data_IF_973665867308
#
_entry.id   IF_973665867308
#
_cell.length_a   1.000
_cell.length_b   1.000
_cell.length_c   1.000
_cell.angle_alpha   90.00
_cell.angle_beta   90.00
_cell.angle_gamma   90.00
#
_symmetry.space_group_name_H-M   'P 1'
#
loop_
_entity.id
_entity.type
_entity.pdbx_description
1 polymer ?
#
# COMPACT_ATOMS: atom_id res chain seq x y z
N UNK A 1 53.48 14.25 -32.42
CA UNK A 1 53.44 13.06 -32.07
C UNK A 1 51.81 12.86 -32.14
N UNK A 2 50.93 12.28 -33.71
CA UNK A 2 49.57 12.54 -33.88
C UNK A 2 49.32 11.13 -33.34
N UNK A 3 49.87 9.91 -33.59
CA UNK A 3 49.63 8.27 -33.01
C UNK A 3 48.99 8.64 -31.56
N UNK A 4 49.79 9.24 -30.28
CA UNK A 4 49.29 9.10 -29.36
C UNK A 4 47.92 10.18 -29.14
N UNK A 5 47.86 11.09 -29.50
CA UNK A 5 46.54 12.17 -29.75
C UNK A 5 45.56 11.19 -30.11
N UNK A 6 45.49 10.28 -31.65
CA UNK A 6 44.53 9.71 -31.60
C UNK A 6 44.77 8.62 -30.72
N UNK A 7 45.26 7.90 -30.17
CA UNK A 7 45.43 6.95 -29.27
C UNK A 7 44.54 6.82 -27.92
N UNK A 8 44.87 8.95 -27.89
CA UNK A 8 44.17 9.03 -26.40
C UNK A 8 42.82 9.36 -26.57
N UNK A 9 42.12 10.44 -28.40
CA UNK A 9 40.96 10.19 -28.48
C UNK A 9 39.94 9.03 -28.78
N UNK A 10 40.61 7.67 -29.11
CA UNK A 10 40.23 6.64 -29.13
C UNK A 10 39.76 6.02 -27.82
N UNK A 11 40.39 6.10 -27.02
CA UNK A 11 40.61 5.52 -25.01
C UNK A 11 39.38 6.60 -24.76
N UNK A 12 39.11 7.64 -25.05
CA UNK A 12 38.28 8.93 -24.32
C UNK A 12 36.84 7.89 -25.25
N UNK A 13 36.92 7.62 -26.56
CA UNK A 13 35.43 6.85 -27.30
C UNK A 13 35.16 5.77 -26.93
N UNK A 14 36.37 4.57 -26.50
CA UNK A 14 36.03 3.77 -25.65
C UNK A 14 35.63 3.89 -24.31
N UNK A 15 36.03 4.82 -23.39
CA UNK A 15 35.50 5.01 -22.09
C UNK A 15 34.08 5.64 -22.76
N UNK A 16 33.73 6.41 -23.05
CA UNK A 16 32.46 6.91 -23.68
C UNK A 16 31.59 5.88 -23.88
N UNK A 17 31.66 5.07 -24.58
CA UNK A 17 30.55 3.72 -24.56
C UNK A 17 30.57 3.10 -23.32
N UNK A 18 31.35 3.09 -22.38
CA UNK A 18 31.04 2.37 -21.16
C UNK A 18 30.18 3.75 -20.06
N UNK A 19 30.22 4.92 -19.94
CA UNK A 19 29.87 5.86 -19.37
C UNK A 19 30.01 7.22 -20.01
N UNK A 20 29.08 7.90 -19.62
CA UNK A 20 28.86 9.23 -20.13
C UNK A 20 30.19 10.21 -19.63
N UNK A 21 31.22 10.39 -20.44
CA UNK A 21 32.11 11.21 -19.79
C UNK A 21 32.60 12.75 -20.80
N UNK A 22 32.70 13.88 -19.96
CA UNK A 22 33.00 15.33 -20.23
C UNK A 22 34.13 15.21 -20.40
N UNK A 23 34.89 16.01 -21.37
CA UNK A 23 36.51 15.70 -21.12
C UNK A 23 36.70 17.60 -21.56
N UNK A 24 37.77 18.04 -20.84
CA UNK A 24 38.59 19.40 -20.86
C UNK A 24 39.87 19.22 -20.56
N UNK A 25 39.45 20.40 -21.81
CA UNK A 25 41.20 20.78 -22.90
C UNK A 25 42.28 21.95 -21.67
N UNK A 26 43.14 21.39 -21.34
CA UNK A 26 44.08 22.38 -20.74
C UNK A 26 44.83 23.26 -21.42
N UNK A 27 45.56 24.34 -20.85
CA UNK A 27 46.22 24.91 -22.22
C UNK A 27 47.92 24.15 -22.21
N UNK A 28 48.49 23.50 -21.76
CA UNK A 28 49.34 22.40 -22.09
C UNK A 28 48.74 21.16 -23.14
N UNK A 29 47.46 21.27 -23.15
CA UNK A 29 47.28 20.07 -24.10
C UNK A 29 46.66 18.95 -23.67
N UNK A 30 46.78 18.86 -21.95
CA UNK A 30 46.47 17.69 -21.07
C UNK A 30 44.71 17.82 -21.63
N UNK A 31 44.30 16.63 -21.61
CA UNK A 31 43.01 16.33 -21.27
C UNK A 31 42.51 15.56 -19.93
N UNK A 32 41.26 16.48 -19.18
CA UNK A 32 41.09 16.04 -17.94
C UNK A 32 39.42 15.29 -18.23
N UNK A 33 39.17 14.01 -17.70
CA UNK A 33 37.97 13.35 -17.78
C UNK A 33 37.42 13.28 -16.89
N UNK A 34 36.20 13.53 -16.89
CA UNK A 34 34.85 13.60 -15.98
C UNK A 34 33.84 12.56 -16.31
N UNK A 35 33.33 12.39 -15.21
CA UNK A 35 32.13 11.45 -15.09
C UNK A 35 30.91 12.12 -14.54
N UNK A 36 29.59 11.60 -14.79
CA UNK A 36 28.73 12.21 -13.61
C UNK A 36 29.09 13.71 -13.29
N UNK A 37 28.38 14.18 -12.45
CA UNK A 37 28.27 15.23 -11.80
C UNK A 37 29.49 16.22 -11.56
N UNK A 38 30.75 15.47 -12.30
CA UNK A 38 31.83 16.27 -12.04
C UNK A 38 33.03 15.64 -11.77
N UNK A 39 32.51 14.69 -11.11
CA UNK A 39 33.88 13.32 -10.84
C UNK A 39 35.14 13.12 -11.92
N UNK A 40 36.04 13.49 -10.95
CA UNK A 40 37.27 13.40 -12.20
C UNK A 40 37.97 12.17 -12.22
N UNK A 41 37.71 11.57 -13.15
CA UNK A 41 38.82 10.25 -13.44
C UNK A 41 40.02 9.95 -14.31
N UNK A 42 40.32 11.45 -14.90
CA UNK A 42 41.35 12.12 -15.20
C UNK A 42 41.92 13.11 -14.95
N UNK A 43 42.98 13.66 -13.85
CA UNK A 43 43.60 14.71 -14.10
C UNK A 43 44.69 14.75 -14.29
N UNK A 44 45.43 15.35 -15.42
CA UNK A 44 47.12 15.55 -15.62
C UNK A 44 47.63 14.01 -16.02
N UNK A 45 48.29 13.54 -16.04
CA UNK A 45 48.68 11.85 -15.39
C UNK A 45 48.07 11.49 -14.60
N UNK A 46 47.40 12.13 -13.29
CA UNK A 46 46.88 10.91 -12.68
C UNK A 46 45.34 10.34 -13.08
N UNK A 47 44.91 8.83 -12.82
CA UNK A 47 44.15 8.44 -13.01
C UNK A 47 43.38 7.85 -11.52
N UNK A 48 41.92 8.09 -11.59
CA UNK A 48 41.28 7.32 -10.90
C UNK A 48 40.69 6.50 -10.89
N UNK A 49 39.94 5.16 -10.36
CA UNK A 49 39.34 4.39 -10.79
C UNK A 49 37.40 4.36 -10.18
N UNK A 50 36.76 3.85 -10.32
CA UNK A 50 35.77 3.55 -10.19
C UNK A 50 35.60 2.58 -9.75
N UNK A 51 34.60 2.10 -9.03
CA UNK A 51 34.93 0.56 -7.54
C UNK A 51 33.08 0.25 -7.60
N UNK A 52 32.91 -0.73 -7.51
CA UNK A 52 31.81 -1.52 -6.87
C UNK A 52 31.98 -1.95 -5.44
N UNK A 53 30.67 -1.45 -5.32
CA UNK A 53 30.22 -1.95 -3.48
C UNK A 53 28.88 -2.23 -3.63
N UNK A 54 28.38 -3.24 -2.34
CA UNK A 54 27.22 -3.75 -1.81
C UNK A 54 26.51 -2.93 -1.80
N UNK A 55 24.94 -2.75 -1.54
CA UNK A 55 24.07 -1.42 -1.22
C UNK A 55 23.88 -1.75 0.30
N UNK A 56 24.04 -1.31 0.93
CA UNK A 56 24.13 -1.06 2.47
C UNK A 56 23.16 -1.64 3.14
N UNK A 57 21.66 -1.77 2.17
CA UNK A 57 20.36 -2.31 2.71
C UNK A 57 20.08 -3.87 1.98
N UNK A 58 20.96 -3.87 0.69
CA UNK A 58 20.95 -5.29 -0.17
C UNK A 58 21.78 -5.57 -0.56
N UNK A 59 22.31 -6.49 0.42
CA UNK A 59 23.72 -7.07 -0.22
C UNK A 59 23.89 -7.97 -1.76
N UNK A 60 22.65 -7.78 -2.58
CA UNK A 60 22.73 -8.51 -3.94
C UNK A 60 22.89 -7.65 -4.92
N UNK A 61 22.46 -6.74 -4.40
CA UNK A 61 22.91 -5.26 -4.99
C UNK A 61 23.66 -4.59 -5.18
N UNK A 62 24.41 -3.87 -5.82
CA UNK A 62 26.02 -3.42 -6.59
C UNK A 62 25.62 -1.79 -6.63
N UNK A 63 26.26 -1.14 -5.77
CA UNK A 63 26.45 0.53 -6.74
C UNK A 63 27.93 0.74 -6.41
N UNK A 64 28.01 2.01 -8.07
CA UNK A 64 29.63 2.34 -8.12
C UNK A 64 30.09 3.78 -7.25
N UNK A 65 30.78 3.76 -7.04
CA UNK A 65 31.74 4.48 -6.19
C UNK A 65 33.17 5.28 -7.11
N UNK A 66 33.54 5.84 -6.01
CA UNK A 66 35.26 6.23 -6.80
C UNK A 66 35.97 5.40 -5.37
N UNK A 67 37.21 4.77 -6.06
CA UNK A 67 37.97 4.07 -5.63
C UNK A 67 38.59 5.17 -4.78
N UNK A 68 39.28 5.00 -3.39
CA UNK A 68 40.07 5.61 -2.35
C UNK A 68 39.08 6.61 -1.39
N UNK A 69 37.83 6.70 -2.10
CA UNK A 69 36.85 7.71 -1.55
C UNK A 69 35.87 6.60 -0.16
N UNK A 70 35.02 6.79 0.62
CA UNK A 70 34.94 6.79 1.54
C UNK A 70 33.48 5.62 0.92
N UNK A 71 33.08 3.82 1.52
CA UNK A 71 32.63 3.41 0.54
C UNK A 71 31.10 4.03 0.70
N UNK A 72 30.70 5.07 1.10
CA UNK A 72 29.48 5.80 1.42
C UNK A 72 29.33 6.61 0.11
N UNK A 73 30.03 6.92 -0.62
CA UNK A 73 29.35 8.02 -1.95
C UNK A 73 29.21 7.55 -3.20
N UNK A 74 27.82 6.69 -3.07
CA UNK A 74 27.26 6.11 -4.12
C UNK A 74 26.79 7.17 -5.34
N UNK A 75 28.22 7.33 -6.67
CA UNK A 75 27.71 8.14 -7.62
C UNK A 75 27.03 7.47 -8.34
N UNK A 76 26.31 6.68 -8.55
CA UNK A 76 25.87 5.72 -9.37
C UNK A 76 24.39 6.59 -9.84
N UNK A 77 23.94 6.93 -9.41
CA UNK A 77 22.67 7.94 -9.60
C UNK A 77 23.27 9.30 -10.41
N UNK A 78 24.20 9.97 -10.92
CA UNK A 78 24.77 10.74 -11.19
C UNK A 78 25.54 9.83 -12.73
N UNK A 79 25.76 8.81 -12.83
CA UNK A 79 26.08 8.17 -13.76
C UNK A 79 24.67 8.21 -14.75
N UNK A 80 25.31 8.71 -16.32
CA UNK A 80 24.35 8.50 -17.16
C UNK A 80 25.12 8.27 -18.31
N UNK A 81 24.93 7.79 -19.53
CA UNK A 81 25.23 7.07 -20.93
C UNK A 81 26.05 6.24 -20.41
N UNK A 82 26.18 6.16 -22.03
CA UNK A 82 27.18 4.59 -22.01
C UNK A 82 26.39 3.37 -21.55
N UNK A 83 26.87 1.85 -21.67
CA UNK A 83 26.43 1.02 -20.71
C UNK A 83 26.03 0.95 -19.79
N UNK A 84 26.90 1.34 -18.62
CA UNK A 84 26.72 1.92 -17.17
C UNK A 84 25.78 2.74 -17.14
N UNK A 85 25.55 3.91 -17.49
CA UNK A 85 24.50 5.00 -17.14
C UNK A 85 23.01 4.14 -17.41
N UNK A 86 22.71 3.37 -18.79
CA UNK A 86 21.97 2.62 -19.34
C UNK A 86 21.21 1.79 -18.31
N UNK A 87 22.40 0.21 -18.01
CA UNK A 87 21.95 -0.43 -17.20
C UNK A 87 21.47 0.37 -15.43
N UNK A 88 22.19 1.57 -14.71
CA UNK A 88 22.17 2.11 -13.57
C UNK A 88 20.62 2.56 -13.83
N UNK A 89 20.27 3.53 -14.92
CA UNK A 89 18.75 3.94 -15.36
C UNK A 89 17.56 3.20 -15.19
N UNK A 90 17.84 1.80 -15.75
CA UNK A 90 17.23 1.16 -16.70
C UNK A 90 16.43 -0.04 -15.30
N UNK A 91 17.89 0.13 -14.08
CA UNK A 91 17.63 -0.61 -12.61
C UNK A 91 16.46 0.10 -11.91
N UNK A 92 17.06 1.59 -11.92
CA UNK A 92 16.45 2.15 -10.91
C UNK A 92 15.11 3.15 -11.23
N UNK A 93 15.07 3.19 -12.59
CA UNK A 93 14.10 4.23 -13.35
C UNK A 93 12.83 3.16 -12.99
N UNK A 94 13.31 1.64 -14.12
CA UNK A 94 12.44 1.10 -14.82
C UNK A 94 11.52 -0.44 -14.01
N UNK A 95 12.60 -1.15 -13.44
CA UNK A 95 12.77 -2.36 -12.88
C UNK A 95 12.23 -2.00 -11.46
N UNK A 96 13.08 -1.12 -11.13
CA UNK A 96 12.41 -1.10 -9.04
C UNK A 96 11.31 -0.68 -9.18
N UNK A 97 10.70 0.30 -9.84
CA UNK A 97 9.32 0.97 -10.36
C UNK A 97 8.27 -0.12 -10.43
N UNK A 98 8.70 -1.06 -11.39
CA UNK A 98 7.64 -1.68 -12.29
C UNK A 98 7.53 -3.59 -10.71
N UNK A 99 8.55 -3.40 -10.22
CA UNK A 99 8.83 -3.87 -9.04
C UNK A 99 7.66 -3.53 -7.82
N UNK A 100 7.49 -2.41 -7.51
CA UNK A 100 7.23 -1.81 -6.34
C UNK A 100 5.44 -1.32 -6.95
N UNK A 101 4.93 -0.96 -8.17
CA UNK A 101 3.79 -1.28 -9.14
C UNK A 101 2.96 -2.66 -8.51
N UNK A 102 3.88 -3.82 -9.00
CA UNK A 102 3.51 -4.94 -9.06
C UNK A 102 3.05 -5.52 -7.62
N UNK A 103 3.99 -5.23 -6.65
CA UNK A 103 3.83 -5.30 -4.84
C UNK A 103 2.79 -4.49 -4.71
N UNK A 104 2.22 -3.25 -5.35
CA UNK A 104 1.27 -2.34 -4.73
C UNK A 104 -0.07 -3.03 -5.08
N UNK A 105 -0.22 -3.49 -6.55
CA UNK A 105 -1.55 -4.62 -7.06
C UNK A 105 -1.93 -5.65 -5.59
N UNK A 106 -0.85 -6.59 -5.39
CA UNK A 106 -0.64 -7.86 -5.01
C UNK A 106 -1.17 -7.41 -3.27
N UNK A 107 -0.21 -6.44 -2.45
CA UNK A 107 -0.75 -6.22 -1.58
C UNK A 107 -1.85 -5.50 -1.28
N UNK A 108 -2.54 -4.20 -2.40
CA UNK A 108 -3.99 -3.88 -2.96
C UNK A 108 -4.80 -4.59 -3.06
N UNK A 109 -5.02 -6.24 -3.96
CA UNK A 109 -5.63 -7.33 -3.77
C UNK A 109 -6.01 -8.10 -2.44
N UNK A 110 -4.26 -8.28 -1.85
CA UNK A 110 -4.68 -9.39 -0.69
C UNK A 110 -5.22 -8.50 0.39
N UNK A 111 -4.60 -7.34 0.66
CA UNK A 111 -5.84 -6.73 1.63
C UNK A 111 -7.15 -6.02 1.59
N UNK A 112 -7.65 -5.68 0.45
CA UNK A 112 -8.84 -5.62 0.13
C UNK A 112 -9.53 -6.82 0.04
N UNK A 113 -9.28 -7.68 -0.47
CA UNK A 113 -10.16 -9.09 -0.52
C UNK A 113 -10.09 -9.73 0.70
N UNK A 114 -8.93 -9.72 1.41
CA UNK A 114 -9.07 -10.43 2.66
C UNK A 114 -10.31 -9.36 3.69
N UNK A 115 -9.84 -8.07 3.60
CA UNK A 115 -10.59 -7.72 4.73
C UNK A 115 -12.51 -7.67 3.81
N UNK A 116 -12.82 -7.75 2.62
CA UNK A 116 -14.17 -7.95 2.46
C UNK A 116 -14.55 -9.86 2.58
N UNK A 117 -13.39 -10.71 2.19
CA UNK A 117 -13.80 -12.19 2.57
C UNK A 117 -14.06 -12.19 4.13
N UNK A 118 -13.33 -11.68 4.91
CA UNK A 118 -13.41 -11.37 6.09
C UNK A 118 -15.39 -11.11 6.79
N UNK A 119 -15.57 -10.55 6.24
CA UNK A 119 -16.98 -9.60 6.32
C UNK A 119 -17.77 -11.29 5.89
N UNK A 120 -17.62 -12.11 5.24
CA UNK A 120 -18.28 -12.81 4.29
C UNK A 120 -18.57 -14.57 5.65
N UNK A 121 -19.53 -15.06 5.44
CA UNK A 121 -19.71 -16.65 6.06
C UNK A 121 -19.21 -17.50 5.01
N UNK A 122 -18.95 -18.63 5.28
CA UNK A 122 -18.57 -20.02 4.38
C UNK A 122 -19.62 -20.49 3.93
N UNK A 123 -19.61 -21.91 3.22
CA UNK A 123 -20.56 -22.89 3.55
C UNK A 123 -20.78 -23.47 5.13
N UNK A 124 -19.73 -23.37 5.59
CA UNK A 124 -19.78 -24.46 6.99
C UNK A 124 -20.53 -23.43 8.33
N UNK A 125 -21.00 -22.05 7.78
CA UNK A 125 -21.39 -21.39 8.57
C UNK A 125 -20.24 -20.41 9.51
N UNK A 126 -19.20 -20.79 8.85
CA UNK A 126 -18.10 -19.94 9.73
C UNK A 126 -17.38 -18.44 9.06
N UNK A 127 -17.12 -17.54 9.62
CA UNK A 127 -16.83 -16.18 9.19
C UNK A 127 -15.66 -16.41 8.32
N UNK A 128 -15.07 -15.75 7.39
CA UNK A 128 -14.70 -15.81 6.21
C UNK A 128 -12.81 -15.14 7.08
N UNK A 129 -12.00 -15.99 6.86
CA UNK A 129 -10.35 -15.85 7.00
C UNK A 129 -9.74 -14.86 5.87
N UNK A 130 -8.52 -14.80 5.87
CA UNK A 130 -7.51 -14.58 4.95
C UNK A 130 -7.44 -15.75 3.90
N UNK A 131 -8.07 -14.85 2.73
CA UNK A 131 -8.02 -15.32 1.29
C UNK A 131 -7.18 -15.25 0.36
N UNK A 132 -5.76 -14.37 0.67
CA UNK A 132 -4.79 -14.26 0.16
C UNK A 132 -3.61 -14.65 1.09
N UNK A 133 -2.56 -15.10 1.36
CA UNK A 133 -1.79 -14.22 2.40
C UNK A 133 -1.49 -12.72 2.48
N UNK A 134 -1.70 -12.54 3.80
CA UNK A 134 -1.66 -11.02 4.12
C UNK A 134 -0.14 -10.85 3.94
N UNK A 135 0.43 -9.76 3.47
CA UNK A 135 1.30 -8.83 2.65
C UNK A 135 2.33 -7.63 3.69
N UNK A 136 3.29 -8.00 4.25
CA UNK A 136 3.28 -6.90 5.24
C UNK A 136 5.17 -6.20 4.95
N UNK A 137 5.08 -4.96 4.74
CA UNK A 137 6.54 -4.19 4.71
C UNK A 137 7.87 -5.21 5.05
N UNK A 138 8.35 -5.36 4.36
CA UNK A 138 9.81 -5.63 4.60
C UNK A 138 11.07 -4.09 4.87
N UNK A 139 11.67 -4.80 6.26
CA UNK A 139 12.27 -3.37 6.55
C UNK A 139 13.59 -4.25 6.42
N UNK A 140 15.22 -3.31 6.09
CA UNK A 140 15.95 -3.08 5.99
C UNK A 140 16.88 -2.27 6.58
N UNK A 141 17.52 -2.88 7.61
CA UNK A 141 18.89 -2.06 8.30
C UNK A 141 20.05 -2.22 7.58
N UNK A 142 20.30 -0.76 7.44
CA UNK A 142 21.66 -0.31 6.87
C UNK A 142 22.94 -1.31 7.59
N UNK A 143 23.43 -1.80 6.56
CA UNK A 143 25.17 -2.76 7.28
C UNK A 143 25.92 -1.62 7.68
N UNK A 144 25.52 -0.58 7.61
CA UNK A 144 26.50 0.88 8.55
C UNK A 144 25.98 1.07 9.53
N UNK A 145 25.01 0.75 10.26
CA UNK A 145 24.43 1.05 11.22
C UNK A 145 25.23 0.55 12.52
N UNK A 146 25.12 1.25 13.77
CA UNK A 146 26.19 1.03 14.61
C UNK A 146 25.34 1.05 16.04
N UNK A 147 24.18 1.88 16.04
CA UNK A 147 23.14 1.76 16.95
C UNK A 147 22.33 0.33 17.30
N UNK A 148 21.59 0.24 18.13
CA UNK A 148 20.63 -1.27 18.87
C UNK A 148 19.21 -0.19 18.19
N UNK A 149 19.00 0.42 17.39
CA UNK A 149 17.67 0.20 17.23
C UNK A 149 17.25 -0.43 16.30
N UNK A 150 16.09 -0.26 16.18
CA UNK A 150 14.94 -2.00 15.48
C UNK A 150 13.66 -0.62 14.96
N UNK A 151 13.91 -0.93 13.41
CA UNK A 151 12.25 -0.51 12.67
C UNK A 151 12.06 -1.32 12.28
N UNK A 152 10.17 -1.55 12.45
CA UNK A 152 9.04 -2.54 12.16
C UNK A 152 8.39 -1.56 11.23
N UNK A 153 7.71 -1.99 10.52
CA UNK A 153 6.56 -1.48 9.82
C UNK A 153 5.07 -2.40 9.78
N UNK A 154 4.33 -1.97 9.28
CA UNK A 154 2.82 -2.54 8.95
C UNK A 154 2.11 -1.68 7.97
N UNK A 155 1.53 -2.43 6.95
CA UNK A 155 0.00 -1.49 7.09
C UNK A 155 -0.95 -1.19 7.47
N UNK A 156 -1.28 0.04 7.56
CA UNK A 156 -2.63 0.30 8.54
C UNK A 156 -4.05 0.74 6.94
N UNK A 157 -3.39 1.65 6.22
CA UNK A 157 -4.41 1.99 5.23
C UNK A 157 -3.55 1.67 4.06
N UNK A 158 -4.04 0.62 3.19
CA UNK A 158 -4.38 -0.28 2.11
C UNK A 158 -4.19 0.40 0.75
N UNK A 159 -5.63 1.86 0.71
CA UNK A 159 -6.12 2.49 -0.18
C UNK A 159 -5.22 4.06 -0.08
N UNK A 160 -4.02 4.00 0.68
CA UNK A 160 -3.48 5.22 0.89
C UNK A 160 -1.86 5.11 -0.14
N UNK A 161 -1.89 3.38 0.06
CA UNK A 161 -0.23 3.02 -0.30
C UNK A 161 -0.61 3.76 -1.86
N UNK A 162 0.96 4.37 -2.04
CA UNK A 162 1.88 4.63 -3.58
C UNK A 162 2.79 3.84 -3.79
N UNK A 163 3.18 2.82 -3.48
CA UNK A 163 4.34 1.57 -3.63
C UNK A 163 5.98 2.59 -3.64
N UNK A 164 5.72 3.52 -3.36
CA UNK A 164 7.09 4.49 -2.94
C UNK A 164 7.86 3.23 -2.21
N UNK A 165 9.32 3.09 -1.80
CA UNK A 165 9.67 2.81 -1.16
C UNK A 165 10.44 4.46 0.49
N UNK A 166 10.64 4.19 1.19
CA UNK A 166 11.25 5.03 2.79
C UNK A 166 12.58 4.69 3.06
N UNK A 167 13.34 6.40 3.52
CA UNK A 167 14.26 5.63 4.17
C UNK A 167 14.10 6.30 5.25
N UNK A 168 14.26 5.99 6.41
CA UNK A 168 14.46 6.37 7.81
C UNK A 168 15.77 6.28 8.30
N UNK A 169 16.14 7.87 9.07
CA UNK A 169 17.42 7.94 8.98
C UNK A 169 17.81 8.67 10.36
N UNK A 170 18.47 8.47 11.71
CA UNK A 170 18.53 9.49 12.86
C UNK A 170 20.17 10.80 12.37
N UNK A 171 20.08 11.79 12.73
CA UNK A 171 21.02 12.59 12.75
C UNK A 171 22.00 12.90 14.05
N UNK A 172 21.43 11.70 15.07
CA UNK A 172 21.82 11.96 16.19
C UNK A 172 21.16 12.69 17.28
N UNK A 173 20.00 13.39 16.50
CA UNK A 173 18.58 14.38 17.57
C UNK A 173 17.28 14.37 17.36
N UNK A 174 17.13 13.79 16.11
CA UNK A 174 16.02 13.47 15.26
C UNK A 174 15.59 12.24 13.86
N UNK A 175 14.84 11.65 14.07
CA UNK A 175 14.73 10.90 12.31
C UNK A 175 13.81 11.72 11.64
N UNK A 176 14.44 11.58 10.58
CA UNK A 176 14.08 11.74 9.14
C UNK A 176 13.78 10.59 8.56
N UNK A 177 12.28 10.60 8.11
CA UNK A 177 11.31 9.82 6.94
C UNK A 177 11.04 10.40 5.56
N UNK A 178 12.19 10.06 4.96
CA UNK A 178 12.02 10.24 3.17
C UNK A 178 11.32 9.08 2.41
N UNK A 179 10.26 9.79 1.21
CA UNK A 179 9.87 8.86 0.48
C UNK A 179 11.55 9.25 -0.36
N UNK A 180 11.75 7.82 -1.46
CA UNK A 180 12.82 8.00 -2.70
C UNK A 180 12.26 8.27 -3.25
N UNK A 181 11.12 7.94 -4.11
CA UNK A 181 10.88 8.40 -5.22
C UNK A 181 10.43 10.21 -4.99
N UNK A 182 9.87 10.91 -4.25
CA UNK A 182 9.80 12.12 -4.45
C UNK A 182 10.96 12.96 -3.95
N UNK A 183 11.31 12.23 -2.86
CA UNK A 183 12.33 13.13 -1.95
C UNK A 183 11.43 13.74 -0.84
N UNK A 184 10.57 13.46 -0.73
CA UNK A 184 9.30 14.30 0.33
C UNK A 184 10.01 13.66 1.62
N UNK A 185 9.70 14.20 2.74
CA UNK A 185 10.49 14.41 4.34
C UNK A 185 9.90 14.72 5.08
N UNK A 186 9.54 13.68 6.14
CA UNK A 186 9.21 14.03 7.85
C UNK A 186 10.21 13.95 8.36
N UNK A 187 9.97 14.89 10.02
CA UNK A 187 10.98 14.79 10.75
C UNK A 187 10.39 14.92 11.92
N UNK A 188 11.07 14.17 13.30
CA UNK A 188 10.21 13.95 14.51
C UNK A 188 11.36 13.07 15.08
N UNK A 189 10.96 13.16 16.79
CA UNK A 189 11.91 12.14 17.52
C UNK A 189 11.75 10.56 17.37
N UNK A 190 10.41 10.36 16.77
CA UNK A 190 10.11 9.01 16.78
C UNK A 190 9.27 8.88 18.57
N UNK A 191 8.94 8.03 18.82
CA UNK A 191 9.00 6.54 17.85
C UNK A 191 8.30 5.89 16.76
N UNK A 192 7.36 6.81 16.77
CA UNK A 192 6.33 6.38 15.36
C UNK A 192 6.38 7.58 14.26
N UNK A 193 6.18 7.06 13.47
CA UNK A 193 5.94 8.02 11.65
C UNK A 193 4.74 7.14 10.88
N UNK A 194 3.46 7.92 10.17
CA UNK A 194 2.68 7.27 9.23
C UNK A 194 2.82 8.08 8.15
N UNK A 195 2.84 7.38 7.39
CA UNK A 195 2.76 7.75 5.68
C UNK A 195 2.54 7.19 4.83
N UNK A 196 1.85 7.50 3.80
CA UNK A 196 1.22 7.03 2.74
C UNK A 196 0.02 5.71 3.13
N UNK A 197 0.15 5.51 4.23
CA UNK A 197 -0.73 4.41 5.04
C UNK A 197 -0.50 3.04 5.81
N UNK A 198 1.30 3.41 5.74
CA UNK A 198 1.95 2.75 6.41
C UNK A 198 2.36 3.38 7.38
N UNK A 199 2.45 2.57 8.54
CA UNK A 199 2.77 2.83 10.39
C UNK A 199 3.71 2.06 10.17
N UNK A 200 4.77 2.96 10.88
CA UNK A 200 6.30 2.54 11.36
C UNK A 200 6.55 2.87 12.89
N UNK A 201 7.28 2.29 13.39
CA UNK A 201 7.71 1.95 14.65
C UNK A 201 8.99 1.63 14.95
N UNK A 202 9.46 2.64 15.91
CA UNK A 202 11.19 2.15 16.38
C UNK A 202 11.22 2.36 17.37
N UNK A 203 12.27 1.04 17.30
CA UNK A 203 12.87 0.95 19.40
C UNK A 203 13.93 0.80 19.10
N UNK A 204 14.24 0.94 20.88
CA UNK A 204 15.85 0.78 20.61
C UNK A 204 16.36 2.46 21.14
N UNK A 205 17.32 2.08 20.82
CA UNK A 205 18.70 3.26 20.92
C UNK A 205 19.49 3.27 19.66
N UNK A 206 19.05 4.43 18.18
CA UNK A 206 19.80 4.84 17.80
C UNK A 206 21.80 5.62 18.19
N UNK A 207 22.36 5.43 16.63
CA UNK A 207 23.65 6.15 16.82
C UNK A 207 23.51 7.08 15.76
N UNK A 208 24.04 8.48 15.28
CA UNK A 208 24.13 9.23 14.56
C UNK A 208 24.58 8.51 12.89
N UNK A 209 23.77 8.51 12.23
CA UNK A 209 24.18 8.09 10.55
C UNK A 209 23.27 6.65 10.87
N UNK A 210 22.43 6.21 11.88
CA UNK A 210 22.00 4.87 11.58
C UNK A 210 20.78 4.98 10.33
N UNK A 211 20.38 4.65 9.80
CA UNK A 211 18.93 4.41 8.59
C UNK A 211 18.97 2.74 8.10
N UNK A 212 17.77 3.13 7.40
CA UNK A 212 16.76 1.89 7.45
C UNK A 212 15.78 2.12 6.10
N UNK A 213 15.98 0.83 5.11
CA UNK A 213 15.16 1.15 4.33
C UNK A 213 13.47 0.14 4.73
N UNK A 214 12.28 0.74 4.18
CA UNK A 214 10.92 0.14 4.56
C UNK A 214 10.67 0.58 2.72
N UNK A 215 9.95 -0.55 2.49
CA UNK A 215 9.74 -1.47 1.13
C UNK A 215 7.96 -1.99 1.34
N UNK A 216 7.14 -0.90 1.33
CA UNK A 216 5.88 -1.59 2.09
C UNK A 216 5.58 -2.33 1.18
N UNK A 217 5.24 -2.51 -0.32
CA UNK A 217 4.85 -3.48 -0.92
C UNK A 217 6.32 -4.25 -2.01
N UNK A 218 7.43 -4.20 -1.31
CA UNK A 218 8.35 -4.98 -1.82
C UNK A 218 8.65 -6.39 -1.86
N UNK A 219 7.62 -6.92 -1.02
CA UNK A 219 7.22 -7.88 -0.55
C UNK A 219 6.20 -8.86 -1.92
N UNK A 220 5.53 -8.08 -2.20
CA UNK A 220 4.37 -8.77 -3.25
C UNK A 220 4.19 -9.35 -4.29
N UNK A 221 5.44 -9.05 -5.05
CA UNK A 221 5.74 -10.09 -6.03
C UNK A 221 5.90 -11.47 -5.77
N UNK A 222 6.48 -11.78 -4.91
CA UNK A 222 7.16 -12.76 -4.53
C UNK A 222 6.30 -13.61 -3.84
N UNK A 223 5.66 -13.18 -2.38
CA UNK A 223 4.51 -13.83 -1.68
C UNK A 223 3.45 -13.65 -1.74
N UNK A 224 2.44 -13.08 -3.27
CA UNK A 224 1.52 -13.53 -2.85
C UNK A 224 0.72 -14.84 -3.20
N UNK A 225 0.03 -15.35 -2.58
CA UNK A 225 -0.40 -16.46 -2.63
C UNK A 225 -1.53 -16.65 -2.10
N UNK A 226 -2.45 -17.90 -2.60
CA UNK A 226 -3.88 -17.99 -1.74
C UNK A 226 -3.71 -18.89 -0.80
N UNK A 227 -4.02 -18.35 0.43
CA UNK A 227 -4.43 -19.18 1.69
C UNK A 227 -5.50 -19.72 1.92
N UNK A 228 -6.44 -19.62 1.93
CA UNK A 228 -7.43 -20.71 1.24
C UNK A 228 -7.07 -22.22 0.50
N UNK A 229 -7.38 -23.65 0.97
CA UNK A 229 -7.15 -24.37 0.43
C UNK A 229 -8.22 -25.29 -0.22
N UNK A 230 -9.49 -25.29 0.25
CA UNK A 230 -10.84 -26.15 0.68
C UNK A 230 -11.79 -24.99 -0.42
N UNK A 231 -12.38 -25.03 -1.17
CA UNK A 231 -13.76 -23.97 -1.72
C UNK A 231 -14.61 -23.67 -1.48
N UNK A 232 -15.32 -24.60 -0.02
CA UNK A 232 -16.20 -24.54 1.01
C UNK A 232 -15.74 -23.27 1.89
N UNK A 233 -14.53 -23.05 2.05
CA UNK A 233 -14.01 -21.84 3.21
C UNK A 233 -14.22 -20.57 2.51
N UNK A 234 -14.55 -20.69 1.51
CA UNK A 234 -15.28 -19.29 0.41
C UNK A 234 -16.41 -18.73 0.72
N UNK A 235 -16.07 -17.40 1.67
CA UNK A 235 -17.10 -16.56 2.12
C UNK A 235 -17.96 -16.14 1.29
N UNK A 236 -18.74 -16.51 0.76
CA UNK A 236 -19.49 -15.93 -0.23
C UNK A 236 -21.12 -15.52 -0.03
N UNK A 237 -21.48 -16.30 1.22
CA UNK A 237 -23.04 -15.19 2.02
C UNK A 237 -22.58 -14.36 3.28
N UNK A 238 -23.53 -13.42 3.10
CA UNK A 238 -23.32 -12.50 4.39
C UNK A 238 -24.14 -13.06 5.54
N UNK A 239 -23.35 -13.04 6.40
CA UNK A 239 -23.50 -13.42 7.83
C UNK A 239 -24.85 -13.12 8.56
N UNK A 240 -25.53 -12.39 8.13
CA UNK A 240 -26.60 -11.79 9.10
C UNK A 240 -27.76 -11.35 7.95
N UNK A 241 -28.63 -11.60 7.83
CA UNK A 241 -29.82 -11.17 7.60
C UNK A 241 -31.10 -10.43 8.04
N UNK A 242 -32.01 -10.06 7.44
CA UNK A 242 -32.95 -9.35 7.48
C UNK A 242 -34.48 -10.05 7.29
N UNK A 243 -35.59 -9.29 8.20
CA UNK A 243 -36.85 -9.97 8.34
C UNK A 243 -37.82 -9.03 8.90
N UNK A 244 -39.07 -8.51 8.33
CA UNK A 244 -40.29 -7.94 9.05
C UNK A 244 -41.01 -9.04 9.81
N UNK A 245 -41.58 -7.90 11.00
CA UNK A 245 -42.71 -9.18 11.56
C UNK A 245 -43.50 -9.61 11.17
N UNK A 246 -44.02 -10.40 11.12
CA UNK A 246 -45.23 -11.08 10.32
C UNK A 246 -46.94 -10.62 10.81
N UNK A 247 -46.59 -9.76 11.88
CA UNK A 247 -47.79 -8.92 12.49
C UNK A 247 -47.74 -7.69 12.55
N UNK A 248 -46.85 -6.92 11.70
CA UNK A 248 -46.68 -5.57 10.97
C UNK A 248 -47.68 -5.24 10.59
N UNK A 249 -48.52 -4.01 10.39
CA UNK A 249 -49.26 -3.40 10.45
C UNK A 249 -49.26 -2.40 9.42
N UNK A 250 -47.99 -1.39 9.45
CA UNK A 250 -47.51 -0.80 8.33
C UNK A 250 -46.62 -1.81 7.01
N UNK A 251 -45.81 -0.92 6.38
CA UNK A 251 -44.89 -1.47 5.38
C UNK A 251 -43.49 -1.12 5.96
N UNK A 252 -43.26 -1.38 7.15
CA UNK A 252 -41.78 -0.76 7.62
C UNK A 252 -40.73 -2.29 6.80
N UNK A 253 -39.45 -1.40 6.29
CA UNK A 253 -38.64 -1.80 5.66
C UNK A 253 -37.13 -2.06 6.50
N UNK A 254 -36.22 -3.07 5.89
CA UNK A 254 -34.82 -2.64 5.78
C UNK A 254 -34.67 -3.44 5.53
N UNK A 255 -33.47 -2.11 4.11
CA UNK A 255 -33.05 -3.17 2.84
C UNK A 255 -31.26 -2.59 2.92
N UNK A 256 -30.49 -3.00 1.86
CA UNK A 256 -28.99 -2.92 2.07
C UNK A 256 -28.35 -3.24 2.84
N UNK A 257 -28.51 -4.39 3.66
CA UNK A 257 -27.60 -4.94 5.32
C UNK A 257 -26.60 -5.24 4.63
N UNK A 258 -25.35 -4.26 4.58
CA UNK A 258 -24.12 -5.00 5.05
C UNK A 258 -23.39 -5.07 6.01
N UNK A 259 -22.70 -5.73 6.75
CA UNK A 259 -21.44 -5.56 7.34
C UNK A 259 -20.11 -5.00 7.11
N UNK A 260 -19.64 -4.06 7.87
CA UNK A 260 -18.68 -3.08 7.82
C UNK A 260 -17.83 -3.30 8.85
N UNK A 261 -18.07 -3.97 9.82
CA UNK A 261 -17.59 -4.88 10.96
C UNK A 261 -17.59 -6.11 11.24
N UNK A 262 -16.26 -7.26 11.23
CA UNK A 262 -17.12 -8.64 11.83
C UNK A 262 -16.91 -9.11 12.96
N UNK A 263 -16.28 -7.70 14.13
CA UNK A 263 -15.82 -8.21 15.18
C UNK A 263 -17.12 -8.37 16.18
N UNK A 264 -17.90 -8.19 16.09
CA UNK A 264 -19.52 -8.81 16.76
C UNK A 264 -19.98 -9.43 15.98
N UNK A 265 -19.38 -10.26 15.13
CA UNK A 265 -20.40 -11.43 14.76
C UNK A 265 -19.49 -12.91 15.09
N UNK A 266 -20.50 -13.90 15.16
CA UNK A 266 -21.91 -14.12 15.15
C UNK A 266 -22.49 -13.10 16.21
N UNK A 267 -23.67 -12.72 16.02
CA UNK A 267 -24.51 -11.75 16.84
C UNK A 267 -25.31 -12.75 17.86
N UNK A 268 -24.82 -12.15 19.24
CA UNK A 268 -25.43 -13.31 20.88
C UNK A 268 -26.57 -13.25 20.74
N UNK A 269 -27.65 -12.60 19.81
CA UNK A 269 -28.95 -13.02 20.03
C UNK A 269 -29.46 -11.84 18.36
N UNK A 270 -30.88 -12.07 18.10
CA UNK A 270 -31.39 -10.86 16.91
C UNK A 270 -31.58 -9.65 17.51
N UNK A 271 -31.33 -8.85 16.79
CA UNK A 271 -31.31 -7.62 17.14
C UNK A 271 -32.82 -7.42 16.76
N UNK A 272 -33.72 -6.42 17.63
CA UNK A 272 -34.78 -6.22 17.48
C UNK A 272 -35.11 -4.59 17.06
N UNK A 273 -35.79 -4.17 16.09
CA UNK A 273 -36.31 -2.83 16.03
C UNK A 273 -37.86 -2.55 16.13
N UNK A 274 -38.38 -2.25 17.36
CA UNK A 274 -39.22 -2.02 17.47
C UNK A 274 -40.48 -0.26 17.26
N UNK A 275 -40.77 -0.15 16.31
CA UNK A 275 -41.08 1.33 16.01
C UNK A 275 -42.35 1.81 17.55
N UNK A 276 -41.91 2.85 17.63
CA UNK A 276 -42.58 2.99 18.92
C UNK A 276 -42.44 5.01 18.68
N UNK A 277 -43.94 5.67 18.61
CA UNK A 277 -43.95 6.96 18.07
C UNK A 277 -43.55 7.93 19.57
N UNK A 278 -43.48 7.27 20.12
CA UNK A 278 -42.45 7.82 21.39
C UNK A 278 -40.94 7.52 21.75
N UNK A 279 -40.20 7.10 21.11
CA UNK A 279 -39.09 6.31 21.37
C UNK A 279 -38.41 7.12 21.56
N UNK A 280 -38.14 8.42 21.01
CA UNK A 280 -36.89 9.66 21.59
C UNK A 280 -38.09 10.80 22.45
N UNK A 281 -39.06 10.28 23.69
CA UNK A 281 -39.73 10.86 24.11
C UNK A 281 -41.06 11.41 23.78
N UNK A 282 -41.81 11.84 24.20
CA UNK A 282 -43.28 12.19 23.73
C UNK A 282 -43.43 12.39 22.29
N UNK A 283 -44.42 11.95 21.56
CA UNK A 283 -44.44 12.56 20.04
C UNK A 283 -43.06 12.68 19.33
N UNK A 284 -42.18 12.21 19.80
CA UNK A 284 -40.91 11.63 18.52
C UNK A 284 -40.66 10.53 18.53
N UNK A 285 -40.86 9.75 17.39
CA UNK A 285 -41.22 8.84 16.88
C UNK A 285 -39.48 8.09 16.41
N UNK A 286 -39.59 6.86 16.90
CA UNK A 286 -38.36 6.27 16.50
C UNK A 286 -38.25 4.76 16.28
N UNK A 287 -37.53 3.96 16.29
CA UNK A 287 -37.03 2.52 16.73
C UNK A 287 -36.15 2.21 18.03
N UNK A 288 -37.31 1.64 19.19
CA UNK A 288 -36.48 1.03 20.25
C UNK A 288 -35.93 -0.31 19.80
N UNK A 289 -34.48 -0.59 20.01
CA UNK A 289 -33.57 -1.36 19.72
C UNK A 289 -33.22 -1.75 21.22
N UNK A 290 -33.27 -3.82 21.03
CA UNK A 290 -33.06 -4.58 21.11
C UNK A 290 -32.00 -5.60 20.82
N UNK A 291 -31.09 -6.57 21.83
CA UNK A 291 -30.28 -7.54 21.38
C UNK A 291 -28.92 -6.71 20.60
N UNK A 292 -28.91 -5.56 20.86
CA UNK A 292 -27.54 -4.43 20.78
C UNK A 292 -27.45 -3.92 21.45
N UNK A 293 -26.14 -2.95 21.71
CA UNK A 293 -26.02 -1.69 22.05
C UNK A 293 -26.14 -0.69 21.19
N UNK A 294 -26.95 0.52 21.78
CA UNK A 294 -27.63 1.36 21.13
C UNK A 294 -29.00 1.71 21.58
N UNK A 295 -28.76 3.29 21.51
CA UNK A 295 -30.14 3.80 21.93
C UNK A 295 -31.31 3.62 20.98
N UNK A 296 -32.55 3.94 21.06
CA UNK A 296 -33.50 3.99 19.97
C UNK A 296 -33.17 4.93 18.68
N UNK A 297 -33.32 4.14 18.06
CA UNK A 297 -33.18 5.37 16.37
C UNK A 297 -34.16 6.29 16.05
N UNK A 298 -33.33 7.36 15.70
CA UNK A 298 -34.32 8.30 15.13
C UNK A 298 -35.21 7.86 13.59
N UNK A 299 -36.24 8.05 13.42
CA UNK A 299 -36.67 7.80 12.58
C UNK A 299 -38.54 8.18 12.14
N UNK A 300 -38.37 9.20 11.68
CA UNK A 300 -39.92 10.12 11.74
C UNK A 300 -40.45 9.27 9.84
N UNK A 301 -41.15 8.51 10.28
CA UNK A 301 -42.01 8.13 9.20
C UNK A 301 -42.93 9.08 8.04
N UNK A 302 -42.78 10.14 8.46
CA UNK A 302 -43.32 11.21 7.68
C UNK A 302 -42.19 12.51 6.63
N UNK A 303 -41.01 11.67 7.09
CA UNK A 303 -39.73 12.26 6.46
C UNK A 303 -38.86 11.16 5.92
N UNK A 304 -38.55 10.31 7.06
CA UNK A 304 -37.47 8.89 6.41
C UNK A 304 -38.01 7.82 5.69
N UNK A 305 -39.53 7.66 5.16
CA UNK A 305 -40.24 6.94 4.37
C UNK A 305 -39.42 6.19 3.41
N UNK A 306 -38.75 7.41 2.76
CA UNK A 306 -37.66 7.57 1.62
C UNK A 306 -36.88 6.39 1.92
N UNK A 307 -36.03 6.06 2.85
CA UNK A 307 -35.12 5.66 2.96
C UNK A 307 -34.19 6.70 4.17
N UNK A 308 -33.42 6.28 5.00
CA UNK A 308 -32.81 6.77 6.21
C UNK A 308 -31.38 5.58 6.09
N UNK A 309 -30.39 5.72 5.98
CA UNK A 309 -29.09 4.98 6.56
C UNK A 309 -28.83 4.74 8.03
N UNK A 310 -28.59 3.96 8.55
CA UNK A 310 -28.32 3.82 9.78
C UNK A 310 -26.82 2.87 9.88
N UNK A 311 -26.37 3.27 11.08
CA UNK A 311 -25.42 1.62 11.51
C UNK A 311 -25.43 1.37 12.96
N UNK A 312 -24.87 0.22 13.58
CA UNK A 312 -25.22 -0.37 14.38
C UNK A 312 -24.75 -1.61 14.36
N UNK A 313 -23.41 -1.25 15.41
CA UNK A 313 -23.18 -2.75 15.73
C UNK A 313 -21.90 -3.23 14.98
N UNK A 314 -21.49 -2.27 14.09
CA UNK A 314 -20.44 -2.62 12.79
C UNK A 314 -21.53 -3.02 11.54
N UNK A 315 -22.81 -3.13 11.48
CA UNK A 315 -23.57 -3.47 10.23
C UNK A 315 -24.13 -2.01 9.82
N UNK A 316 -24.50 -1.65 8.30
CA UNK A 316 -25.24 -0.49 8.10
C UNK A 316 -26.29 -1.05 6.98
N UNK A 317 -27.44 -0.56 7.36
CA UNK A 317 -28.94 -0.48 6.33
C UNK A 317 -29.61 0.66 6.19
N UNK A 318 -30.55 0.30 5.39
CA UNK A 318 -31.52 1.75 5.09
C UNK A 318 -32.78 1.06 5.62
N UNK A 319 -33.54 2.45 6.82
CA UNK A 319 -34.73 1.90 7.00
C UNK A 319 -35.58 2.82 6.05
N UNK A 320 -36.94 2.30 5.65
CA UNK A 320 -37.97 2.81 4.88
C UNK A 320 -39.31 2.51 5.40
N UNK A 321 -40.36 2.84 4.43
CA UNK A 321 -41.91 3.21 4.66
C UNK A 321 -42.35 3.69 5.64
N UNK A 322 -43.43 3.49 6.43
CA UNK A 322 -44.17 3.89 6.97
C UNK A 322 -45.08 2.97 8.44
N UNK A 323 -43.95 2.57 8.98
CA UNK A 323 -44.82 1.68 10.41
C UNK A 323 -45.51 1.95 11.05
N UNK A 324 -46.25 1.24 11.53
CA UNK A 324 -47.07 1.44 12.78
C UNK A 324 -47.01 1.06 14.12
N UNK A 325 -47.09 1.84 15.07
CA UNK A 325 -47.17 1.36 16.53
C UNK A 325 -46.60 -0.22 16.71
N UNK A 326 -44.88 -0.36 17.31
CA UNK A 326 -45.47 -2.04 17.41
C UNK A 326 -44.94 -3.06 16.24
N UNK A 327 -44.96 -2.45 14.86
CA UNK A 327 -43.84 -3.24 13.94
C UNK A 327 -42.71 -2.96 14.30
N UNK A 328 -42.28 -4.13 14.15
CA UNK A 328 -40.99 -4.87 14.39
C UNK A 328 -40.17 -4.99 13.12
N UNK A 329 -38.44 -5.05 12.85
CA UNK A 329 -37.73 -5.75 11.93
C UNK A 329 -36.51 -6.07 12.60
N UNK A 330 -36.25 -6.80 12.30
CA UNK A 330 -35.41 -7.88 12.63
C UNK A 330 -33.71 -8.42 11.96
N UNK A 331 -32.33 -8.05 12.56
CA UNK A 331 -31.59 -8.81 11.62
C UNK A 331 -30.90 -10.04 13.00
N UNK A 332 -30.84 -11.13 12.27
CA UNK A 332 -30.39 -12.41 12.64
C UNK A 332 -29.20 -12.55 12.19
N UNK A 333 -28.54 -14.08 12.86
CA UNK A 333 -27.36 -14.56 12.08
C UNK A 333 -28.21 -15.33 10.73
N UNK A 334 -27.46 -15.35 9.67
CA UNK A 334 -27.62 -16.01 8.85
C UNK A 334 -27.99 -17.87 8.66
N UNK A 335 -28.17 -18.41 9.39
CA UNK A 335 -27.97 -20.00 9.77
C UNK A 335 -28.59 -20.77 8.98
N UNK A 336 -29.46 -20.68 8.01
CA UNK A 336 -29.80 -20.51 6.68
C UNK A 336 -29.72 -20.59 5.12
N UNK A 337 -28.58 -19.84 5.40
CA UNK A 337 -28.00 -18.85 3.84
C UNK A 337 -27.94 -19.61 2.61
N UNK A 338 -27.84 -21.10 2.97
CA UNK A 338 -27.90 -22.03 1.02
C UNK A 338 -28.18 -20.80 0.28
N UNK A 339 -27.40 -20.67 -1.01
CA UNK A 339 -27.22 -19.51 -1.80
C UNK A 339 -27.14 -18.12 -1.66
N UNK A 340 -26.73 -17.50 -0.48
CA UNK A 340 -26.72 -16.39 -0.45
C UNK A 340 -25.72 -16.04 -0.87
N UNK A 341 -25.29 -15.12 -1.82
CA UNK A 341 -23.91 -14.41 -2.45
C UNK A 341 -23.88 -13.05 -2.72
N UNK A 342 -24.15 -12.85 -1.54
CA UNK A 342 -24.18 -10.99 -1.11
C UNK A 342 -22.66 -10.82 -1.21
N UNK A 343 -22.28 -11.42 -0.24
CA UNK A 343 -20.39 -10.94 0.19
C UNK A 343 -19.74 -11.69 -1.56
N UNK A 344 -19.91 -12.64 -2.05
CA UNK A 344 -19.28 -12.91 -3.43
C UNK A 344 -19.75 -11.51 -4.35
N UNK A 345 -20.39 -10.78 -4.53
CA UNK A 345 -20.88 -10.30 -5.33
C UNK A 345 -20.13 -8.47 -4.73
N UNK A 346 -20.25 -8.58 -3.73
CA UNK A 346 -19.36 -7.82 -2.42
C UNK A 346 -17.65 -7.72 -3.35
N UNK A 347 -17.11 -8.79 -3.00
CA UNK A 347 -15.74 -9.35 -3.45
C UNK A 347 -15.82 -9.09 -5.14
N UNK A 348 -16.54 -9.63 -5.62
CA UNK A 348 -16.68 -8.72 -6.80
C UNK A 348 -16.77 -7.68 -7.52
N UNK A 349 -17.46 -6.43 -6.84
CA UNK A 349 -17.26 -5.24 -7.08
C UNK A 349 -15.62 -4.63 -7.28
N UNK A 350 -14.74 -5.50 -5.58
CA UNK A 350 -13.66 -4.71 -5.74
C UNK A 350 -12.44 -4.82 -7.04
N UNK A 351 -13.35 -5.52 -8.07
CA UNK A 351 -12.21 -5.26 -9.25
C UNK A 351 -12.30 -3.68 -9.84
N UNK A 352 -13.35 -3.58 -9.48
CA UNK A 352 -13.35 -1.87 -10.08
C UNK A 352 -13.52 -0.62 -9.28
N UNK A 353 -13.59 -0.81 -7.91
CA UNK A 353 -13.68 -0.55 -6.98
C UNK A 353 -12.33 0.49 -6.69
N UNK A 354 -12.28 1.92 -6.68
CA UNK A 354 -11.18 2.59 -6.71
C UNK A 354 -10.55 2.64 -4.86
N UNK A 355 -9.32 1.24 -5.17
CA UNK A 355 -9.44 1.25 -3.42
C UNK A 355 -7.46 0.84 -3.76
N UNK A 356 -6.92 2.11 -4.62
CA UNK A 356 -5.63 1.86 -4.84
C UNK A 356 -4.82 3.21 -5.55
N UNK A 357 -3.58 3.46 -4.87
CA UNK A 357 -3.36 4.75 -5.16
C UNK A 357 -3.55 6.00 -4.56
N UNK A 358 -3.96 5.94 -3.44
CA UNK A 358 -4.54 6.78 -2.57
C UNK A 358 -5.99 6.96 -2.69
N UNK A 359 -6.29 5.39 -3.34
CA UNK A 359 -8.29 5.45 -3.68
C UNK A 359 -8.51 6.30 -4.76
N UNK A 360 -7.24 6.45 -5.68
CA UNK A 360 -7.95 7.06 -7.49
C UNK A 360 -8.09 5.72 -8.65
N UNK A 361 -7.31 4.53 -7.79
CA UNK A 361 -6.85 3.69 -9.17
C UNK A 361 -7.86 2.27 -8.60
N UNK A 362 -8.50 1.43 -9.78
CA UNK A 362 -8.86 0.10 -9.77
C UNK A 362 -7.84 -0.64 -9.73
N UNK A 363 -7.58 -1.89 -9.47
CA UNK A 363 -7.20 -3.07 -9.87
C UNK A 363 -7.05 -2.69 -11.24
N UNK A 364 -7.60 -3.14 -12.10
CA UNK A 364 -7.42 -2.81 -13.66
C UNK A 364 -6.84 -1.40 -14.20
N UNK A 365 -7.03 -0.14 -13.36
CA UNK A 365 -6.37 0.77 -14.01
C UNK A 365 -5.15 0.92 -13.28
N UNK A 366 -4.64 0.35 -12.40
CA UNK A 366 -3.34 -0.06 -11.79
C UNK A 366 -2.59 -0.79 -12.53
N UNK A 367 -2.88 -2.32 -13.16
CA UNK A 367 -2.25 -3.00 -14.07
C UNK A 367 -2.32 -2.93 -15.52
N UNK A 368 -3.34 -1.75 -15.93
CA UNK A 368 -3.09 -1.44 -17.58
C UNK A 368 -2.11 0.21 -17.34
N UNK A 369 -1.77 0.98 -16.16
CA UNK A 369 -0.63 1.57 -15.97
C UNK A 369 0.19 1.37 -16.01
N UNK A 370 0.53 -0.02 -15.26
CA UNK A 370 2.21 -0.43 -15.00
C UNK A 370 2.33 -0.54 -16.88
N UNK A 371 1.56 -1.85 -17.33
CA UNK A 371 1.73 -1.61 -18.56
C UNK A 371 2.37 -0.96 -19.64
N UNK A 372 1.35 0.34 -19.01
CA UNK A 372 1.62 1.34 -20.23
C UNK A 372 3.17 2.37 -19.58
N UNK A 373 3.62 2.26 -18.51
CA UNK A 373 4.40 2.91 -17.79
C UNK A 373 5.79 1.98 -18.61
N UNK A 374 5.75 0.70 -18.64
CA UNK A 374 7.07 -0.11 -19.13
C UNK A 374 6.88 0.20 -20.53
N UNK A 375 5.84 0.13 -21.54
CA UNK A 375 5.82 0.30 -22.92
C UNK A 375 6.25 1.55 -22.98
N UNK A 376 6.22 2.84 -22.08
CA UNK A 376 6.35 4.31 -22.56
C UNK A 376 8.02 3.86 -22.35
N UNK A 377 8.35 3.41 -21.40
CA UNK A 377 9.79 3.17 -21.25
C UNK A 377 10.82 2.31 -22.17
N UNK A 378 10.54 1.50 -22.99
CA UNK A 378 10.50 0.51 -23.92
C UNK A 378 10.43 1.48 -24.84
N UNK A 379 9.89 2.32 -25.57
CA UNK A 379 9.48 3.17 -26.49
C UNK A 379 10.39 4.20 -26.48
N UNK A 380 11.02 5.19 -25.26
CA UNK A 380 11.90 5.95 -25.17
C UNK A 380 13.26 5.26 -25.35
N UNK A 381 13.76 4.42 -24.53
CA UNK A 381 14.62 3.42 -24.85
C UNK A 381 15.61 3.14 -26.55
N UNK A 382 14.51 2.72 -27.37
CA UNK A 382 14.50 2.77 -29.07
C UNK A 382 14.64 3.48 -29.47
#
# INVERSE_FOLDING_TARGET
PNDLLDARDQAINRLAEKVGVTTVTQEDGAVNVLVGNGQALVVGFTASELQTFRDPFDATRVNVGIAGLASSTDIGRFLTGGELGAALSFRGGVLDSTRNELGLLAAGIAATFNEQHSRGMDLNGQLGGNFFRPLEPAVAASSGNTGAATVSASLGDVSALTGADYRISFDGAQWTLRNEQTGASQTGAGPAFTVDGVDIAISGTPAAGDSFLIQPVGQGANLFALEITNAADFAAASPVRNSAGSANLGNASLSALSVDDAAGLPLGGAITLTFNPDALGVSVPGYDVTGSAGGPIAYNPAIDSGGIAVTLGGLSFELGGTPVAGDTLSIANNTDGSGDNRNALALGALQTAQTLDGGTASYQDSYAGLVADVAVSSRQAS
#
